data_IF_260279110544
#
_entry.id   IF_260279110544
#
_cell.length_a   1.000
_cell.length_b   1.000
_cell.length_c   1.000
_cell.angle_alpha   90.00
_cell.angle_beta   90.00
_cell.angle_gamma   90.00
#
_symmetry.space_group_name_H-M   'P 1'
#
loop_
_entity.id
_entity.type
_entity.pdbx_description
1 polymer ?
#
# COMPACT_ATOMS: atom_id res chain seq x y z
N UNK A 1 -32.10 -1.27 -6.98
CA UNK A 1 -31.16 -0.46 -5.62
C UNK A 1 -30.01 -0.02 -6.68
N UNK A 2 -29.93 0.71 -6.97
CA UNK A 2 -28.55 1.72 -7.89
C UNK A 2 -28.50 2.60 -6.93
N UNK A 3 -27.30 2.67 -6.36
CA UNK A 3 -25.80 3.24 -8.00
C UNK A 3 -24.38 2.79 -7.21
N UNK A 4 -24.27 1.87 -7.98
CA UNK A 4 -22.28 1.70 -8.15
C UNK A 4 -22.16 3.36 -8.84
N UNK A 5 -21.30 3.58 -7.62
CA UNK A 5 -20.33 4.58 -7.64
C UNK A 5 -19.30 3.96 -8.54
N UNK A 6 -19.45 3.96 -9.56
CA UNK A 6 -17.85 3.63 -10.01
C UNK A 6 -16.86 4.37 -10.21
N UNK A 7 -16.00 3.85 -9.57
CA UNK A 7 -14.64 4.48 -9.05
C UNK A 7 -13.51 4.63 -9.79
N UNK A 8 -12.81 5.22 -10.44
CA UNK A 8 -11.46 5.05 -10.64
C UNK A 8 -10.16 5.56 -9.85
N UNK A 9 -9.78 4.20 -9.71
CA UNK A 9 -8.61 4.67 -7.99
C UNK A 9 -7.64 3.99 -8.55
N UNK A 10 -6.36 5.08 -8.58
CA UNK A 10 -5.25 4.62 -8.50
C UNK A 10 -4.32 4.41 -7.10
N UNK A 11 -3.95 3.45 -6.97
CA UNK A 11 -2.99 2.68 -5.80
C UNK A 11 -1.85 3.45 -5.64
N UNK A 12 -1.11 3.77 -4.76
CA UNK A 12 0.43 4.22 -4.43
C UNK A 12 0.93 4.14 -3.41
N UNK A 13 1.66 3.05 -3.85
CA UNK A 13 2.53 2.67 -2.34
C UNK A 13 3.94 3.05 -1.77
N UNK A 14 4.16 3.79 -0.92
CA UNK A 14 5.45 3.87 -0.04
C UNK A 14 5.80 2.53 0.21
N UNK A 15 6.64 1.65 -0.22
CA UNK A 15 6.83 0.60 0.39
C UNK A 15 7.64 0.52 1.71
N UNK A 16 8.88 1.44 1.43
CA UNK A 16 9.42 1.17 2.86
C UNK A 16 8.78 2.16 3.83
N UNK A 17 8.20 3.19 3.69
CA UNK A 17 6.97 3.33 4.98
C UNK A 17 6.20 1.93 5.26
N UNK A 18 5.55 1.61 4.33
CA UNK A 18 4.85 0.62 4.92
C UNK A 18 5.33 -0.96 5.23
N UNK A 19 6.46 -1.25 5.09
CA UNK A 19 7.09 -2.32 5.29
C UNK A 19 7.77 -2.13 6.64
N UNK A 20 8.22 -1.11 6.82
CA UNK A 20 8.93 -0.72 8.28
C UNK A 20 8.29 -0.37 9.14
N UNK A 21 6.76 -0.06 8.82
CA UNK A 21 6.06 0.44 9.79
C UNK A 21 4.90 -1.27 10.45
N UNK A 22 4.63 -2.21 9.26
CA UNK A 22 4.80 -3.20 9.29
C UNK A 22 5.54 -4.17 10.29
N UNK A 23 6.58 -4.38 10.01
CA UNK A 23 7.44 -5.30 10.49
C UNK A 23 7.87 -4.67 12.41
N UNK A 24 7.56 -3.09 12.43
CA UNK A 24 7.72 -2.31 13.89
C UNK A 24 6.68 -3.38 14.64
N UNK A 25 6.12 -3.02 14.42
CA UNK A 25 4.60 -2.93 15.42
C UNK A 25 4.37 -4.65 15.43
N UNK A 26 4.47 -5.33 14.05
CA UNK A 26 3.87 -6.32 14.00
C UNK A 26 4.41 -8.10 13.47
N UNK A 27 6.38 -7.50 13.30
CA UNK A 27 6.94 -8.25 13.15
C UNK A 27 6.66 -9.06 12.34
N UNK A 28 5.75 -8.68 11.17
CA UNK A 28 5.65 -9.40 9.79
C UNK A 28 6.15 -8.76 8.68
N UNK A 29 5.41 -9.34 7.47
CA UNK A 29 4.87 -8.93 5.95
C UNK A 29 3.54 -8.57 6.31
N UNK A 30 3.73 -7.40 5.17
CA UNK A 30 2.01 -6.98 4.88
C UNK A 30 1.67 -7.66 3.58
N UNK A 31 0.22 -8.12 4.07
CA UNK A 31 -0.93 -8.69 2.96
C UNK A 31 -0.87 -8.25 1.77
N UNK A 32 -0.04 -7.85 0.55
CA UNK A 32 -0.23 -7.10 -0.33
C UNK A 32 -1.64 -7.15 -1.19
N UNK A 33 -1.47 -8.75 -1.07
CA UNK A 33 -3.18 -9.46 -2.02
C UNK A 33 -4.58 -8.84 -1.06
N UNK A 34 -4.52 -9.55 -0.19
CA UNK A 34 -5.84 -8.44 0.49
C UNK A 34 -5.74 -6.81 0.76
N UNK A 35 -4.29 -6.36 0.99
CA UNK A 35 -4.52 -4.86 0.63
C UNK A 35 -5.40 -4.22 -0.32
N UNK A 36 -4.43 -4.81 -1.96
CA UNK A 36 -5.61 -4.53 -2.75
C UNK A 36 -6.88 -4.71 -3.22
N UNK A 37 -7.42 -5.86 -2.27
CA UNK A 37 -8.45 -6.93 -2.74
C UNK A 37 -9.60 -5.84 -1.91
N UNK A 38 -9.03 -5.30 -0.95
CA UNK A 38 -9.98 -4.26 0.04
C UNK A 38 -9.86 -3.21 -0.26
N UNK A 39 -9.40 -2.25 -1.51
CA UNK A 39 -9.57 -1.21 -2.20
C UNK A 39 -10.27 -1.80 -3.60
N UNK A 40 -10.52 -2.96 -3.60
CA UNK A 40 -10.44 -3.34 -5.45
C UNK A 40 -11.80 -3.61 -5.48
N UNK A 41 -12.86 -3.32 -4.63
CA UNK A 41 -14.70 -2.99 -4.65
C UNK A 41 -14.60 -1.94 -6.01
N UNK A 42 -13.58 -1.29 -6.92
CA UNK A 42 -13.71 -0.23 -7.41
C UNK A 42 -13.06 -0.66 -8.58
N UNK A 43 -13.40 0.06 -9.98
CA UNK A 43 -12.25 0.27 -11.03
C UNK A 43 -10.69 0.39 -10.92
N UNK A 44 -10.04 -0.24 -10.48
CA UNK A 44 -8.45 0.03 -10.21
C UNK A 44 -7.87 0.14 -11.42
N UNK A 45 -7.21 1.53 -12.00
CA UNK A 45 -6.20 2.18 -13.04
C UNK A 45 -4.84 1.62 -12.78
N UNK A 46 -4.78 1.94 -11.81
CA UNK A 46 -2.43 1.60 -11.42
C UNK A 46 -2.90 1.35 -10.23
N UNK A 47 -2.03 0.55 -10.08
CA UNK A 47 -1.87 -0.39 -8.73
C UNK A 47 0.15 0.40 -8.97
N UNK A 48 0.90 1.03 -8.02
CA UNK A 48 2.46 1.22 -8.17
C UNK A 48 3.26 1.28 -7.02
N UNK A 49 4.33 0.49 -6.88
CA UNK A 49 4.71 0.42 -5.62
C UNK A 49 6.15 0.93 -5.87
N UNK A 50 6.40 1.93 -5.17
CA UNK A 50 7.51 2.88 -5.38
C UNK A 50 8.27 2.19 -3.94
N UNK A 51 10.15 1.95 -4.33
CA UNK A 51 10.88 1.38 -3.86
C UNK A 51 12.28 1.49 -3.99
N UNK A 52 13.29 2.57 -3.30
CA UNK A 52 14.41 3.13 -4.00
C UNK A 52 15.39 1.75 -4.63
N UNK A 53 16.07 1.73 -5.63
CA UNK A 53 16.53 1.17 -6.42
C UNK A 53 17.58 0.10 -5.60
N UNK A 54 18.12 0.97 -4.05
CA UNK A 54 19.60 0.11 -3.04
C UNK A 54 18.74 -0.23 -2.32
N UNK A 55 17.23 -1.00 -2.39
CA UNK A 55 16.07 -1.28 -1.33
C UNK A 55 16.43 -2.98 -2.62
N UNK A 56 16.16 -4.40 -1.73
CA UNK A 56 16.09 -5.53 -2.43
C UNK A 56 14.46 -5.63 -2.39
N UNK A 57 14.22 -6.27 -3.90
CA UNK A 57 12.73 -6.77 -4.30
C UNK A 57 12.95 -7.77 -4.72
N UNK A 58 12.68 -9.37 -4.23
CA UNK A 58 13.23 -10.54 -4.39
C UNK A 58 11.78 -11.03 -5.92
N UNK A 59 12.21 -12.05 -6.76
CA UNK A 59 11.72 -12.21 -7.70
C UNK A 59 10.58 -13.02 -7.86
N UNK A 60 10.66 -13.36 -6.69
CA UNK A 60 9.23 -13.88 -6.19
C UNK A 60 8.03 -12.63 -6.15
N UNK A 61 8.68 -12.01 -5.21
CA UNK A 61 7.54 -10.61 -4.95
C UNK A 61 7.62 -9.85 -6.28
N UNK A 62 8.50 -9.78 -7.43
CA UNK A 62 8.29 -9.11 -8.62
C UNK A 62 7.04 -9.90 -9.52
N UNK A 63 7.63 -11.46 -9.56
CA UNK A 63 6.39 -12.06 -10.07
C UNK A 63 4.64 -11.92 -9.45
N UNK A 64 4.54 -11.97 -8.03
CA UNK A 64 3.53 -11.72 -7.63
C UNK A 64 2.82 -10.50 -8.10
N UNK A 65 4.05 -9.44 -7.53
CA UNK A 65 3.40 -8.24 -8.24
C UNK A 65 2.76 -7.70 -9.36
N UNK A 66 3.42 -8.47 -10.63
CA UNK A 66 3.37 -8.31 -11.94
C UNK A 66 1.86 -8.75 -12.05
N UNK A 67 1.94 -10.32 -11.40
CA UNK A 67 0.51 -10.91 -11.47
C UNK A 67 -0.59 -10.40 -10.85
N UNK A 68 -0.96 -9.44 -10.04
CA UNK A 68 -1.83 -8.62 -8.87
C UNK A 68 -1.87 -7.53 -10.10
N UNK A 69 -1.31 -7.40 -11.50
CA UNK A 69 -1.27 -6.09 -11.82
C UNK A 69 -0.67 -4.55 -11.21
N UNK A 70 0.42 -5.26 -10.69
CA UNK A 70 1.17 -4.05 -10.22
C UNK A 70 2.41 -3.45 -10.98
N UNK A 71 2.64 -2.48 -10.92
CA UNK A 71 3.98 -1.77 -11.36
C UNK A 71 5.29 -1.72 -10.59
N UNK A 72 6.41 -1.99 -10.10
CA UNK A 72 6.93 -1.49 -9.43
C UNK A 72 8.22 -0.66 -10.27
N UNK A 73 7.90 0.55 -9.23
CA UNK A 73 9.31 1.42 -9.46
C UNK A 73 10.33 1.87 -8.42
N UNK A 74 11.52 2.26 -9.27
CA UNK A 74 12.36 1.79 -8.22
C UNK A 74 13.45 3.19 -8.99
N UNK A 75 13.33 4.27 -7.93
CA UNK A 75 13.95 5.33 -8.26
C UNK A 75 15.38 5.15 -7.21
N UNK A 76 16.08 6.01 -8.04
CA UNK A 76 17.81 5.73 -7.26
C UNK A 76 17.84 6.65 -5.83
N UNK A 77 17.16 7.36 -5.70
CA UNK A 77 17.14 8.50 -4.42
C UNK A 77 15.43 8.86 -4.02
N UNK A 78 14.83 9.53 -4.24
CA UNK A 78 13.52 9.71 -3.92
C UNK A 78 12.20 9.10 -4.15
N UNK A 79 12.08 7.93 -3.19
CA UNK A 79 11.44 7.41 -3.93
C UNK A 79 9.29 8.25 -3.85
N UNK A 80 9.39 8.95 -2.61
CA UNK A 80 8.26 10.23 -2.84
C UNK A 80 7.99 10.78 -3.46
N UNK A 81 9.17 11.57 -4.15
CA UNK A 81 8.97 12.05 -5.02
C UNK A 81 8.41 12.03 -6.25
N UNK A 82 8.80 10.45 -6.94
CA UNK A 82 7.86 9.94 -7.59
C UNK A 82 6.99 8.94 -7.51
N UNK A 83 6.47 8.93 -6.50
CA UNK A 83 5.15 8.66 -6.17
C UNK A 83 4.27 9.98 -6.51
N UNK A 84 4.94 11.09 -5.53
CA UNK A 84 4.40 12.44 -5.71
C UNK A 84 3.78 12.94 -7.41
N UNK A 85 4.71 13.17 -8.25
CA UNK A 85 5.14 13.56 -9.47
C UNK A 85 3.70 12.35 -10.29
N UNK A 86 3.74 10.98 -10.45
CA UNK A 86 3.32 10.00 -10.52
C UNK A 86 1.26 10.28 -10.19
N UNK A 87 1.10 10.46 -9.17
CA UNK A 87 0.02 10.51 -8.41
C UNK A 87 -0.37 11.71 -8.84
N UNK A 88 0.44 12.71 -8.58
CA UNK A 88 -0.06 14.30 -9.61
C UNK A 88 -0.49 14.27 -11.16
N UNK A 89 0.34 13.03 -11.62
CA UNK A 89 0.07 13.14 -13.12
C UNK A 89 -1.03 12.55 -13.21
N UNK A 90 -1.32 11.38 -12.81
CA UNK A 90 -2.56 10.77 -12.80
C UNK A 90 -3.66 11.21 -12.24
N UNK A 91 -4.30 12.20 -11.42
CA UNK A 91 -4.92 12.48 -10.63
C UNK A 91 -6.19 13.13 -11.76
N UNK A 92 -6.16 14.00 -13.09
CA UNK A 92 -6.85 13.82 -13.78
C UNK A 92 -7.27 12.82 -14.62
N UNK A 93 -7.47 11.75 -14.11
CA UNK A 93 -7.98 10.44 -14.52
C UNK A 93 -8.54 9.43 -12.91
N UNK A 94 -8.49 9.97 -12.16
CA UNK A 94 -8.57 8.90 -10.67
C UNK A 94 -9.85 9.95 -10.08
N UNK A 95 -10.78 9.59 -9.53
CA UNK A 95 -11.63 9.79 -9.09
C UNK A 95 -11.22 9.30 -6.85
N UNK A 96 -10.55 8.38 -7.22
CA UNK A 96 -10.03 8.55 -6.17
C UNK A 96 -8.56 8.09 -5.66
N UNK A 97 -7.22 8.59 -5.39
CA UNK A 97 -6.20 8.11 -4.50
C UNK A 97 -6.35 7.72 -3.42
N UNK A 98 -5.47 6.19 -3.36
CA UNK A 98 -5.35 5.28 -2.45
C UNK A 98 -3.64 5.40 -2.37
N UNK A 99 -3.65 6.24 -1.50
CA UNK A 99 -1.97 6.48 -0.82
C UNK A 99 -1.63 5.19 0.43
N UNK A 100 -0.78 4.44 0.09
CA UNK A 100 -0.86 3.70 1.36
C UNK A 100 0.81 3.89 1.37
N UNK A 101 0.78 4.41 2.56
CA UNK A 101 2.05 5.60 3.63
C UNK A 101 1.52 6.45 4.47
N UNK A 102 2.27 6.43 5.57
CA UNK A 102 1.48 7.28 6.57
C UNK A 102 2.30 8.72 6.81
N UNK A 103 3.25 8.62 5.83
CA UNK A 103 4.69 9.85 5.97
C UNK A 103 3.69 11.17 5.90
N UNK A 104 3.93 12.37 6.70
CA UNK A 104 3.44 13.86 6.66
C UNK A 104 4.26 14.43 5.71
N UNK A 105 5.05 13.91 5.15
CA UNK A 105 5.97 14.59 3.94
C UNK A 105 4.84 14.76 2.65
N UNK A 106 3.76 13.37 2.50
CA UNK A 106 2.63 13.59 2.20
C UNK A 106 1.66 14.42 1.93
N UNK A 107 1.31 15.58 2.96
CA UNK A 107 0.46 16.39 3.16
C UNK A 107 0.01 17.42 2.02
N UNK A 108 0.89 18.35 1.34
CA UNK A 108 0.87 18.61 0.15
C UNK A 108 0.17 18.16 -0.93
N UNK A 109 0.48 16.72 -0.85
CA UNK A 109 0.55 16.11 -1.91
C UNK A 109 -1.54 15.62 -1.92
N UNK A 110 -1.46 15.40 -0.70
CA UNK A 110 -2.73 15.20 -0.32
C UNK A 110 -4.10 16.56 -0.55
N UNK A 111 -3.37 17.63 -0.01
CA UNK A 111 -4.18 19.19 -0.05
C UNK A 111 -4.35 19.08 -1.68
N UNK A 112 -2.99 18.73 -3.02
CA UNK A 112 -3.12 18.96 -4.30
C UNK A 112 -4.26 18.22 -4.79
N UNK A 113 -4.11 16.67 -4.68
CA UNK A 113 -5.00 16.04 -5.71
C UNK A 113 -6.37 15.95 -4.72
N UNK A 114 -6.78 16.68 -3.70
CA UNK A 114 -7.92 17.09 -3.27
C UNK A 114 -8.79 18.11 -3.86
N UNK A 115 -7.85 19.64 -4.35
CA UNK A 115 -7.81 20.71 -4.83
C UNK A 115 -8.08 20.24 -6.81
N UNK A 116 -7.57 19.26 -6.93
CA UNK A 116 -8.02 18.65 -8.44
C UNK A 116 -9.24 17.49 -8.68
N UNK A 117 -9.84 17.91 -7.82
CA UNK A 117 -11.41 16.93 -7.45
C UNK A 117 -11.24 15.17 -6.78
N UNK A 118 -9.64 14.91 -6.52
CA UNK A 118 -9.70 13.71 -6.19
C UNK A 118 -10.38 13.34 -4.61
N UNK A 119 -10.82 12.32 -4.42
CA UNK A 119 -10.44 12.06 -3.14
C UNK A 119 -9.81 11.32 -2.71
N UNK A 120 -8.94 11.64 -1.14
CA UNK A 120 -7.86 11.05 -0.94
C UNK A 120 -8.13 9.53 0.28
N UNK A 121 -7.71 8.55 0.15
CA UNK A 121 -7.47 7.78 0.99
C UNK A 121 -6.05 7.51 1.24
N UNK A 122 -6.16 7.50 3.06
CA UNK A 122 -4.78 7.05 3.18
C UNK A 122 -5.05 6.49 4.10
N UNK A 123 -4.05 4.95 3.55
CA UNK A 123 -4.42 3.47 4.34
C UNK A 123 -2.46 3.38 4.89
N UNK A 124 -2.85 3.26 5.94
CA UNK A 124 -1.22 3.36 6.85
C UNK A 124 -1.90 2.71 8.10
N UNK A 125 -0.42 2.23 8.99
CA UNK A 125 -0.60 1.66 10.49
C UNK A 125 -0.84 2.84 11.20
N UNK A 126 -1.73 3.29 11.82
CA UNK A 126 -2.57 4.40 13.17
C UNK A 126 -0.99 4.85 13.90
N UNK A 127 -0.36 3.75 14.09
CA UNK A 127 0.75 4.30 15.24
C UNK A 127 2.07 4.86 14.92
N UNK A 128 2.22 4.81 13.24
CA UNK A 128 2.96 5.05 12.60
C UNK A 128 2.45 6.54 11.89
N UNK A 129 1.52 6.55 11.72
CA UNK A 129 0.73 7.89 11.32
C UNK A 129 0.65 8.99 12.11
N UNK A 130 0.96 10.58 11.68
CA UNK A 130 1.09 11.45 12.33
C UNK A 130 -0.58 11.71 11.96
N UNK A 131 -1.40 12.55 13.54
CA UNK A 131 -2.71 12.99 13.37
C UNK A 131 -3.10 13.60 12.16
N UNK A 132 -2.07 14.50 11.72
CA UNK A 132 -2.22 15.97 11.04
C UNK A 132 -2.49 14.88 9.35
N UNK A 133 -2.07 13.50 9.32
CA UNK A 133 -2.21 12.89 7.73
C UNK A 133 -3.69 12.42 8.07
N UNK A 134 -4.07 11.77 9.22
CA UNK A 134 -5.65 11.29 9.32
C UNK A 134 -6.68 12.30 9.33
N UNK A 135 -6.40 13.66 9.81
CA UNK A 135 -7.31 14.68 9.32
C UNK A 135 -7.18 15.41 8.18
N UNK A 136 -6.12 15.28 7.13
CA UNK A 136 -6.15 15.87 5.63
C UNK A 136 -6.69 14.78 4.80
N UNK A 137 -6.84 14.10 5.10
CA UNK A 137 -7.60 12.82 3.79
C UNK A 137 -8.32 12.63 3.99
N UNK A 138 -9.62 12.55 2.92
CA UNK A 138 -10.82 12.31 2.89
C UNK A 138 -11.34 11.47 3.87
N UNK A 139 -10.29 10.10 3.88
CA UNK A 139 -10.87 8.74 4.59
C UNK A 139 -9.32 8.49 5.24
N UNK A 140 -9.37 7.63 6.06
CA UNK A 140 -8.03 7.38 6.81
C UNK A 140 -8.61 5.99 7.26
N UNK A 141 -8.06 4.80 6.51
CA UNK A 141 -7.87 3.19 6.92
C UNK A 141 -7.18 2.76 7.55
N UNK A 142 -7.13 2.20 8.50
CA UNK A 142 -6.13 1.80 9.37
C UNK A 142 -6.10 0.63 9.07
N UNK A 143 -4.41 0.08 8.91
CA UNK A 143 -3.90 -1.18 8.67
C UNK A 143 -4.23 -1.39 10.13
N UNK A 144 -4.23 -2.82 9.72
CA UNK A 144 -3.84 -3.52 11.44
C UNK A 144 -3.19 -5.28 10.97
N UNK A 145 -3.21 -6.01 12.10
CA UNK A 145 -3.05 -7.34 11.91
C UNK A 145 -3.36 -8.22 10.88
N UNK A 146 -4.51 -7.86 10.51
CA UNK A 146 -4.96 -8.54 9.68
C UNK A 146 -4.30 -8.67 7.90
N UNK A 147 -3.79 -7.54 8.00
CA UNK A 147 -3.08 -7.11 6.65
C UNK A 147 -1.68 -7.52 6.69
N UNK A 148 -1.19 -8.44 7.73
CA UNK A 148 -0.10 -8.97 8.02
C UNK A 148 -0.08 -10.47 7.33
N UNK A 149 0.81 -11.24 6.85
CA UNK A 149 0.92 -12.06 6.66
C UNK A 149 0.89 -13.22 7.82
N UNK A 150 -0.28 -14.18 7.94
CA UNK A 150 -0.31 -14.76 9.00
C UNK A 150 0.75 -16.31 8.72
N UNK A 151 2.17 -16.22 9.21
CA UNK A 151 3.10 -17.41 8.98
C UNK A 151 1.86 -18.51 9.15
N UNK A 152 1.57 -19.64 8.24
CA UNK A 152 0.95 -20.50 8.64
C UNK A 152 2.10 -21.61 9.28
N UNK A 153 1.86 -21.78 10.63
CA UNK A 153 2.67 -22.12 11.76
C UNK A 153 3.20 -23.78 10.56
N UNK A 154 4.52 -23.54 11.01
CA UNK A 154 5.31 -25.06 10.27
C UNK A 154 4.58 -25.85 10.63
N UNK A 155 4.25 -27.04 9.46
CA UNK A 155 4.00 -28.33 9.67
C UNK A 155 5.29 -28.60 10.21
N UNK A 156 5.16 -28.99 11.38
CA UNK A 156 6.49 -30.07 12.48
C UNK A 156 5.85 -31.22 12.02
N UNK A 157 6.38 -31.51 10.90
CA UNK A 157 6.03 -33.19 10.83
C UNK A 157 6.84 -33.66 12.39
N UNK A 158 5.90 -34.34 13.12
CA UNK A 158 6.34 -35.25 14.30
C UNK A 158 7.44 -36.22 14.02
N UNK A 159 8.75 -35.95 13.96
CA UNK A 159 9.45 -37.18 14.27
C UNK A 159 8.78 -37.99 15.26
N UNK A 160 8.25 -39.45 14.67
CA UNK A 160 8.03 -40.17 15.64
C UNK A 160 9.46 -40.65 16.23
N UNK A 161 9.69 -40.66 17.45
CA UNK A 161 10.78 -41.68 17.59
C UNK A 161 10.62 -42.99 17.22
N UNK A 162 12.06 -43.30 17.08
CA UNK A 162 12.59 -44.88 16.70
C UNK A 162 12.54 -45.10 18.31
N UNK A 163 11.69 -46.22 18.38
CA UNK A 163 11.72 -47.26 19.76
C UNK A 163 12.80 -47.90 19.28
N UNK A 164 13.35 -48.68 20.59
CA UNK A 164 14.67 -49.44 20.42
C UNK A 164 14.09 -50.87 20.25
#
# INVERSE_FOLDING_TARGET
>A
MSSLVYQKVGVFIDAENIELSGYNIFGGRTNYALLIEEIGGREITRIIYYKPIHKTISDDFRRFWVNLGGEVKQPIKNADAWLTIDAVTLSEKLDVVALVGGDKDYLPLIWYLKNRGCKVEVWSYPETSSDMIKEAADLFIPLTERFMIQDKQGHKNGRQPKKP
#
